data_IF_917416588567
#
_entry.id   IF_917416588567
#
_cell.length_a   1.000
_cell.length_b   1.000
_cell.length_c   1.000
_cell.angle_alpha   90.00
_cell.angle_beta   90.00
_cell.angle_gamma   90.00
#
_symmetry.space_group_name_H-M   'P 1'
#
loop_
_entity.id
_entity.type
_entity.pdbx_description
1 polymer ?
#
# COMPACT_ATOMS: atom_id res chain seq x y z
N UNK A 1 48.06 37.45 -2.04
CA UNK A 1 48.24 37.19 -3.40
C UNK A 1 47.97 34.91 -2.79
N UNK A 2 47.06 34.43 -2.77
CA UNK A 2 45.58 34.74 -3.64
C UNK A 2 44.25 34.47 -2.58
N UNK A 3 43.48 35.47 -2.72
CA UNK A 3 42.15 34.89 -2.15
C UNK A 3 41.31 34.49 -3.06
N UNK A 4 40.76 34.29 -3.95
CA UNK A 4 39.63 34.33 -5.07
C UNK A 4 39.29 32.58 -5.39
N UNK A 5 38.43 31.53 -5.08
CA UNK A 5 38.42 30.40 -5.50
C UNK A 5 36.85 29.43 -4.50
N UNK A 6 36.27 30.21 -4.28
CA UNK A 6 35.19 29.77 -3.83
C UNK A 6 33.79 29.78 -3.70
N UNK A 7 32.63 30.15 -5.23
CA UNK A 7 31.53 30.49 -5.49
C UNK A 7 31.55 29.30 -5.83
N UNK A 8 31.69 28.80 -6.68
CA UNK A 8 31.36 27.33 -7.70
C UNK A 8 30.67 26.48 -7.36
N UNK A 9 31.23 25.53 -5.95
CA UNK A 9 30.99 24.37 -5.18
C UNK A 9 29.02 24.35 -4.86
N UNK A 10 28.88 25.39 -4.57
CA UNK A 10 27.65 25.70 -4.04
C UNK A 10 26.54 25.43 -4.71
N UNK A 11 26.50 25.68 -6.39
CA UNK A 11 25.57 25.85 -7.32
C UNK A 11 25.19 24.61 -8.00
N UNK A 12 26.64 23.97 -7.95
CA UNK A 12 26.30 22.30 -8.68
C UNK A 12 25.50 21.32 -7.68
N UNK A 13 25.55 21.57 -6.33
CA UNK A 13 24.96 20.68 -5.33
C UNK A 13 23.22 21.18 -5.59
N UNK A 14 22.71 21.72 -6.56
CA UNK A 14 21.29 21.99 -6.18
C UNK A 14 20.74 21.94 -7.86
N UNK A 15 21.57 21.78 -8.63
CA UNK A 15 21.09 21.51 -10.25
C UNK A 15 20.80 20.20 -10.17
N UNK A 16 21.72 19.13 -9.41
CA UNK A 16 21.42 17.67 -9.27
C UNK A 16 19.90 17.12 -8.70
N UNK A 17 19.20 17.80 -8.04
CA UNK A 17 17.99 17.38 -7.01
C UNK A 17 17.08 17.41 -7.84
N UNK A 18 16.99 16.78 -9.25
CA UNK A 18 15.70 16.17 -9.88
C UNK A 18 15.48 14.97 -9.88
N UNK A 19 14.64 14.43 -9.54
CA UNK A 19 14.15 12.97 -9.24
C UNK A 19 13.96 12.00 -10.52
N UNK A 20 14.87 11.53 -11.10
CA UNK A 20 15.65 10.57 -12.13
C UNK A 20 14.57 9.57 -12.78
N UNK A 21 14.51 8.65 -11.10
CA UNK A 21 13.80 7.35 -11.77
C UNK A 21 12.41 7.74 -10.76
N UNK A 22 12.02 8.76 -10.11
CA UNK A 22 10.63 8.41 -9.44
C UNK A 22 9.84 9.59 -9.82
N UNK A 23 10.06 10.46 -10.57
CA UNK A 23 9.38 11.89 -11.12
C UNK A 23 8.08 11.30 -11.52
N UNK A 24 8.31 9.66 -12.19
CA UNK A 24 6.48 9.12 -12.71
C UNK A 24 6.14 8.60 -11.59
N UNK A 25 6.23 8.47 -9.94
CA UNK A 25 5.87 8.48 -8.96
C UNK A 25 5.13 10.10 -8.43
N UNK A 26 5.89 10.91 -8.60
CA UNK A 26 5.05 12.10 -8.24
C UNK A 26 4.15 12.78 -9.43
N UNK A 27 4.18 12.36 -10.32
CA UNK A 27 3.43 12.45 -11.97
C UNK A 27 1.81 11.68 -11.59
N UNK A 28 2.31 10.90 -11.27
CA UNK A 28 0.81 9.53 -10.87
C UNK A 28 0.16 9.93 -9.50
N UNK A 29 0.81 10.36 -8.64
CA UNK A 29 0.16 10.80 -7.13
C UNK A 29 -0.61 12.33 -7.84
N UNK A 30 0.38 13.15 -8.27
CA UNK A 30 -0.45 14.11 -8.34
C UNK A 30 -1.92 14.05 -9.34
N UNK A 31 -1.51 13.50 -10.57
CA UNK A 31 -2.82 12.88 -11.26
C UNK A 31 -4.06 11.87 -10.14
N UNK A 32 -3.55 10.99 -9.75
CA UNK A 32 -4.60 10.82 -8.13
C UNK A 32 -4.95 11.40 -7.54
N UNK A 33 -4.26 12.02 -6.96
CA UNK A 33 -5.05 13.64 -6.21
C UNK A 33 -6.03 14.25 -6.93
N UNK A 34 -5.69 14.81 -8.44
CA UNK A 34 -6.45 15.76 -9.00
C UNK A 34 -8.08 14.70 -9.15
N UNK A 35 -7.42 13.05 -9.78
CA UNK A 35 -8.34 12.57 -10.14
C UNK A 35 -9.50 12.61 -8.58
N UNK A 36 -9.21 12.63 -7.67
CA UNK A 36 -9.59 12.23 -6.47
C UNK A 36 -10.39 13.39 -5.77
N UNK A 37 -9.93 14.76 -6.56
CA UNK A 37 -9.98 15.74 -5.90
C UNK A 37 -11.44 16.16 -6.83
N UNK A 38 -11.38 16.07 -8.28
CA UNK A 38 -12.95 16.24 -9.12
C UNK A 38 -13.65 15.37 -8.83
N UNK A 39 -13.77 14.06 -8.45
CA UNK A 39 -14.07 12.97 -8.33
C UNK A 39 -15.25 13.68 -6.87
N UNK A 40 -14.66 14.05 -5.41
CA UNK A 40 -15.17 14.26 -4.47
C UNK A 40 -15.94 15.41 -4.64
N UNK A 41 -15.62 16.70 -5.61
CA UNK A 41 -15.93 17.69 -5.39
C UNK A 41 -17.18 17.41 -6.62
N UNK A 42 -17.15 16.50 -7.56
CA UNK A 42 -18.69 16.17 -8.08
C UNK A 42 -19.44 15.74 -6.92
N UNK A 43 -19.25 15.03 -5.95
CA UNK A 43 -20.11 13.93 -5.38
C UNK A 43 -20.76 15.17 -3.69
N UNK A 44 -19.70 15.96 -3.65
CA UNK A 44 -19.77 16.81 -2.69
C UNK A 44 -20.99 18.12 -3.22
N UNK A 45 -21.30 18.14 -4.81
CA UNK A 45 -22.31 19.08 -5.08
C UNK A 45 -23.40 18.17 -5.52
N UNK A 46 -23.42 17.07 -5.60
CA UNK A 46 -24.25 16.11 -5.77
C UNK A 46 -25.23 15.60 -4.12
N UNK A 47 -24.19 16.22 -3.28
CA UNK A 47 -24.83 15.44 -1.85
C UNK A 47 -26.42 15.91 -1.31
N UNK A 48 -26.85 17.05 -1.89
CA UNK A 48 -27.78 17.21 -1.71
C UNK A 48 -28.19 17.72 -0.37
N UNK A 49 -29.04 17.33 0.77
CA UNK A 49 -29.27 17.59 2.02
C UNK A 49 -28.18 17.48 2.89
N UNK A 50 -26.95 16.68 2.42
CA UNK A 50 -25.99 16.15 2.90
C UNK A 50 -24.81 17.14 2.77
N UNK A 51 -24.79 18.17 1.92
CA UNK A 51 -23.57 18.93 1.67
C UNK A 51 -23.26 19.52 2.66
N UNK A 52 -24.54 20.22 3.65
CA UNK A 52 -23.53 21.40 5.07
C UNK A 52 -22.98 20.25 5.83
N UNK A 53 -23.08 18.87 6.43
CA UNK A 53 -22.87 18.21 7.23
C UNK A 53 -21.40 17.94 6.66
N UNK A 54 -20.81 17.54 5.03
CA UNK A 54 -19.75 17.49 4.29
C UNK A 54 -19.43 18.31 4.56
N UNK A 55 -19.47 20.29 4.25
CA UNK A 55 -18.53 21.42 4.78
C UNK A 55 -18.39 21.63 6.11
N UNK A 56 -18.94 21.21 7.16
CA UNK A 56 -18.36 20.83 8.48
C UNK A 56 -17.30 20.14 8.64
N UNK A 57 -17.57 18.60 8.15
CA UNK A 57 -16.44 18.47 8.40
C UNK A 57 -15.26 18.29 8.07
N UNK A 58 -15.19 19.56 6.44
CA UNK A 58 -13.80 19.36 6.05
C UNK A 58 -13.03 20.49 6.40
N UNK A 59 -13.84 21.19 7.63
CA UNK A 59 -13.55 22.72 7.72
C UNK A 59 -13.16 22.26 9.16
N UNK A 60 -13.56 21.41 9.91
CA UNK A 60 -13.03 20.95 11.18
C UNK A 60 -11.80 20.07 10.83
N UNK A 61 -11.64 19.26 10.01
CA UNK A 61 -10.53 18.44 9.21
C UNK A 61 -9.09 19.06 8.62
N UNK A 62 -9.80 20.68 8.17
CA UNK A 62 -8.70 21.56 7.73
C UNK A 62 -7.91 22.17 8.57
N UNK A 63 -8.92 22.59 9.88
CA UNK A 63 -8.60 23.37 11.33
C UNK A 63 -7.66 22.19 11.56
N UNK A 64 -8.09 21.11 11.55
CA UNK A 64 -6.87 20.06 12.69
C UNK A 64 -5.62 19.58 11.65
N UNK A 65 -5.93 19.43 10.46
CA UNK A 65 -4.46 18.99 10.07
C UNK A 65 -3.70 20.10 8.94
N UNK A 66 -4.51 20.86 8.66
CA UNK A 66 -3.58 21.95 8.52
C UNK A 66 -2.48 22.30 9.18
N UNK A 67 -2.14 22.79 9.98
CA UNK A 67 -0.86 22.92 11.12
C UNK A 67 -0.13 21.81 11.22
N UNK A 68 -0.69 20.75 10.76
CA UNK A 68 0.36 19.26 10.57
C UNK A 68 0.95 19.32 9.49
N UNK A 69 0.09 19.59 8.46
CA UNK A 69 0.20 19.55 6.53
C UNK A 69 1.46 20.46 6.53
N UNK A 70 1.53 21.67 7.04
CA UNK A 70 2.20 22.55 7.42
C UNK A 70 3.71 22.52 7.63
N UNK A 71 3.67 21.64 8.53
CA UNK A 71 4.84 21.12 9.27
C UNK A 71 5.99 20.28 8.74
N UNK A 72 4.71 19.67 7.78
CA UNK A 72 5.40 17.84 7.20
C UNK A 72 5.22 17.95 5.76
N UNK A 73 4.82 19.00 5.20
CA UNK A 73 4.55 18.76 3.62
C UNK A 73 6.03 18.87 2.99
N UNK A 74 6.58 18.96 3.26
CA UNK A 74 8.28 18.44 2.83
C UNK A 74 8.57 16.84 3.05
N UNK A 75 8.63 16.55 3.75
CA UNK A 75 8.80 15.01 4.58
C UNK A 75 8.60 14.35 2.97
N UNK A 76 7.52 14.35 2.22
CA UNK A 76 7.38 13.52 1.64
C UNK A 76 8.08 13.75 0.33
N UNK A 77 8.90 14.57 -0.17
CA UNK A 77 9.78 15.31 -0.96
C UNK A 77 11.02 14.43 -0.91
N UNK A 78 11.37 14.73 0.47
CA UNK A 78 13.16 14.49 0.77
C UNK A 78 13.02 12.89 0.86
N UNK A 79 11.88 12.18 1.06
CA UNK A 79 12.15 10.63 1.15
C UNK A 79 12.27 10.52 -0.27
N UNK A 80 11.46 11.09 -1.16
CA UNK A 80 11.09 10.23 -2.54
C UNK A 80 12.70 10.73 -3.34
N UNK A 81 13.45 12.05 -2.62
CA UNK A 81 14.52 12.25 -3.19
C UNK A 81 15.85 11.22 -2.88
N UNK A 82 15.39 11.07 -1.69
CA UNK A 82 16.56 9.64 -0.82
C UNK A 82 16.25 8.10 -1.92
N UNK A 83 15.51 7.93 -1.77
CA UNK A 83 14.84 6.54 -2.78
C UNK A 83 15.32 6.84 -3.98
N UNK A 84 15.16 7.71 -4.88
CA UNK A 84 15.48 8.27 -6.17
C UNK A 84 17.06 7.73 -6.23
N UNK A 85 17.62 8.80 -5.30
CA UNK A 85 19.34 8.91 -5.32
C UNK A 85 19.92 7.42 -4.48
N UNK A 86 18.78 6.71 -3.52
CA UNK A 86 19.45 5.27 -3.68
C UNK A 86 19.00 4.24 -4.68
N UNK A 87 18.13 4.39 -5.87
CA UNK A 87 18.04 4.16 -7.19
C UNK A 87 18.74 4.24 -7.85
N UNK A 88 19.46 5.14 -8.29
CA UNK A 88 20.71 5.60 -8.95
C UNK A 88 21.78 5.26 -8.42
N UNK A 89 21.90 5.15 -7.22
CA UNK A 89 23.13 4.36 -6.66
C UNK A 89 23.13 2.85 -7.33
N UNK A 90 22.22 2.09 -7.07
CA UNK A 90 21.94 0.82 -7.14
C UNK A 90 22.63 0.85 -8.91
N UNK A 91 21.72 1.39 -9.14
CA UNK A 91 21.74 1.15 -11.00
C UNK A 91 23.58 2.01 -11.28
N UNK A 92 23.63 2.55 -10.99
CA UNK A 92 25.63 2.80 -11.38
C UNK A 92 26.32 1.68 -11.06
N UNK A 93 26.11 1.01 -9.64
CA UNK A 93 26.85 -0.11 -8.81
C UNK A 93 26.29 -1.29 -9.34
N UNK A 94 25.43 -1.68 -10.02
CA UNK A 94 25.10 -3.39 -11.09
C UNK A 94 26.56 -3.68 -11.77
N UNK A 95 27.41 -4.75 -10.87
CA UNK A 95 28.09 -4.96 -11.76
C UNK A 95 27.53 -6.51 -12.49
N UNK A 96 28.31 -6.53 -14.06
CA UNK A 96 27.69 -7.40 -14.81
C UNK A 96 27.13 -8.28 -14.42
N UNK A 97 27.43 -9.02 -13.22
CA UNK A 97 26.93 -10.50 -12.35
C UNK A 97 25.56 -10.23 -12.11
N UNK A 98 25.35 -8.57 -11.51
CA UNK A 98 23.51 -9.06 -11.50
C UNK A 98 22.33 -9.21 -12.10
N UNK A 99 23.07 -8.86 -13.63
CA UNK A 99 22.58 -9.08 -14.84
C UNK A 99 22.18 -10.98 -14.93
N UNK A 100 22.70 -11.94 -14.25
CA UNK A 100 22.33 -13.10 -13.72
C UNK A 100 21.58 -13.12 -13.04
N UNK A 101 21.16 -12.57 -12.42
CA UNK A 101 19.90 -12.37 -11.55
C UNK A 101 18.94 -11.59 -11.78
N UNK A 102 18.59 -10.98 -12.88
CA UNK A 102 17.95 -10.26 -13.87
C UNK A 102 17.23 -11.76 -15.05
N UNK A 103 18.32 -12.34 -14.84
CA UNK A 103 17.85 -14.30 -15.62
C UNK A 103 16.80 -14.98 -15.00
N UNK A 104 16.92 -14.84 -13.64
CA UNK A 104 16.01 -15.45 -12.72
C UNK A 104 14.90 -14.63 -12.57
N UNK A 105 14.94 -13.37 -12.61
CA UNK A 105 13.51 -12.48 -12.39
C UNK A 105 12.73 -12.36 -13.78
N UNK A 106 13.56 -12.38 -14.78
CA UNK A 106 12.95 -13.01 -16.63
C UNK A 106 12.33 -14.71 -16.73
N UNK A 107 13.22 -15.64 -15.54
CA UNK A 107 12.40 -16.86 -15.40
C UNK A 107 10.56 -16.60 -14.60
N UNK A 108 10.84 -15.67 -13.27
CA UNK A 108 9.68 -15.56 -13.14
C UNK A 108 8.58 -14.98 -13.39
N UNK A 109 9.47 -13.78 -14.68
CA UNK A 109 8.15 -13.44 -15.79
C UNK A 109 8.08 -14.52 -16.85
N UNK A 110 8.62 -15.64 -16.94
CA UNK A 110 8.69 -16.59 -17.93
C UNK A 110 7.27 -17.71 -17.47
N UNK A 111 7.46 -17.60 -16.29
CA UNK A 111 6.43 -18.55 -15.49
C UNK A 111 5.36 -17.95 -15.03
N UNK A 112 5.19 -16.95 -14.82
CA UNK A 112 3.96 -15.69 -15.10
C UNK A 112 3.44 -16.03 -16.50
N UNK A 113 4.33 -15.61 -17.37
CA UNK A 113 3.63 -16.48 -18.71
C UNK A 113 2.82 -17.33 -19.32
N UNK A 114 3.52 -18.48 -18.32
CA UNK A 114 3.20 -19.82 -18.66
C UNK A 114 2.01 -20.24 -17.79
N UNK A 115 1.72 -19.55 -16.73
CA UNK A 115 0.94 -20.58 -15.82
C UNK A 115 0.14 -19.17 -15.15
N UNK A 116 0.28 -18.09 -15.99
CA UNK A 116 -0.53 -17.02 -15.48
C UNK A 116 -0.15 -15.91 -14.30
N UNK A 117 -0.21 -14.95 -13.96
CA UNK A 117 -0.06 -14.31 -12.50
C UNK A 117 -0.85 -15.46 -11.60
N UNK A 118 -2.11 -15.36 -12.04
CA UNK A 118 -2.79 -16.19 -10.98
C UNK A 118 -1.59 -17.32 -9.91
N UNK A 119 -1.69 -18.37 -10.67
CA UNK A 119 -0.74 -19.50 -10.53
C UNK A 119 0.36 -19.29 -9.98
N UNK A 120 1.26 -18.51 -10.25
CA UNK A 120 2.52 -18.29 -9.22
C UNK A 120 1.98 -17.57 -7.95
N UNK A 121 1.47 -16.96 -7.98
CA UNK A 121 0.61 -16.21 -7.22
C UNK A 121 -0.24 -17.17 -5.93
N UNK A 122 -1.00 -18.10 -6.61
CA UNK A 122 -1.11 -19.35 -5.40
C UNK A 122 0.36 -19.95 -5.02
N UNK A 123 1.06 -20.61 -6.10
CA UNK A 123 2.26 -21.21 -5.51
C UNK A 123 2.92 -20.43 -4.26
N UNK A 124 3.37 -19.39 -4.41
CA UNK A 124 4.17 -18.26 -3.39
C UNK A 124 2.99 -18.30 -2.56
N UNK A 125 2.04 -18.25 -2.37
CA UNK A 125 0.78 -17.61 -1.27
C UNK A 125 0.54 -19.30 -0.14
N UNK A 126 0.58 -20.56 -1.22
CA UNK A 126 1.07 -21.95 -0.45
C UNK A 126 2.16 -22.33 0.27
N UNK A 127 3.04 -21.58 -0.44
CA UNK A 127 4.36 -21.40 0.38
C UNK A 127 4.84 -21.22 1.54
N UNK A 128 4.00 -19.91 1.98
CA UNK A 128 3.71 -18.74 3.07
C UNK A 128 2.79 -19.11 3.89
N UNK A 129 1.94 -19.61 3.29
CA UNK A 129 0.40 -20.18 4.34
C UNK A 129 0.53 -20.92 5.61
N UNK A 130 1.73 -21.89 5.34
CA UNK A 130 1.44 -22.84 6.70
C UNK A 130 2.50 -21.99 7.87
N UNK A 131 3.40 -21.22 7.06
CA UNK A 131 4.02 -20.26 8.28
C UNK A 131 3.32 -19.15 8.73
N UNK A 132 2.48 -18.87 7.92
CA UNK A 132 1.64 -17.23 8.22
C UNK A 132 0.60 -17.44 9.21
N UNK A 133 -0.05 -19.14 9.18
CA UNK A 133 -1.12 -19.21 10.08
C UNK A 133 -0.24 -19.62 11.66
N UNK A 134 1.20 -20.37 11.63
CA UNK A 134 1.69 -20.51 12.70
C UNK A 134 1.79 -19.30 13.65
N UNK A 135 2.19 -18.26 12.91
CA UNK A 135 2.35 -17.00 13.64
C UNK A 135 1.36 -16.44 13.79
N UNK A 136 0.33 -16.60 13.17
CA UNK A 136 -0.95 -15.92 13.97
C UNK A 136 -1.69 -16.77 14.57
N UNK A 137 -1.95 -17.88 14.75
CA UNK A 137 -2.10 -18.26 16.12
C UNK A 137 -1.19 -18.12 16.87
N UNK A 138 0.32 -18.48 17.07
CA UNK A 138 0.89 -17.81 18.14
C UNK A 138 0.84 -16.57 18.69
N UNK A 139 0.71 -15.54 17.79
CA UNK A 139 0.18 -14.82 18.05
C UNK A 139 -1.25 -13.96 18.54
N UNK A 140 -2.34 -14.43 18.30
CA UNK A 140 -3.55 -15.53 18.70
C UNK A 140 -3.06 -15.65 20.39
N UNK A 141 -2.45 -16.51 20.81
CA UNK A 141 -2.23 -17.26 22.03
C UNK A 141 -1.57 -16.32 22.97
N UNK A 142 -0.85 -15.87 22.36
CA UNK A 142 0.00 -14.72 23.05
C UNK A 142 -0.88 -13.18 23.85
N UNK A 143 -1.91 -12.64 22.65
CA UNK A 143 -3.20 -11.92 22.97
C UNK A 143 -4.07 -12.09 23.73
N UNK A 144 -4.43 -13.33 23.88
CA UNK A 144 -5.25 -14.20 24.98
C UNK A 144 -5.36 -14.08 26.67
N UNK A 145 -3.62 -14.13 26.47
CA UNK A 145 -3.02 -14.06 27.82
C UNK A 145 -2.94 -12.84 28.63
N UNK A 146 -3.71 -11.76 27.72
CA UNK A 146 -3.25 -10.27 28.15
C UNK A 146 -4.85 -10.04 28.76
N UNK A 147 -5.44 -9.53 30.00
CA UNK A 147 -6.20 -9.90 30.79
C UNK A 147 -7.83 -8.94 30.54
N UNK A 148 -7.19 -7.68 29.41
CA UNK A 148 -8.43 -7.60 28.19
C UNK A 148 -8.67 -7.95 27.32
N UNK A 149 -7.36 -8.38 26.59
CA UNK A 149 -7.63 -9.00 25.10
C UNK A 149 -8.73 -10.02 25.10
N UNK A 150 -9.16 -10.69 25.91
CA UNK A 150 -10.64 -11.65 25.72
C UNK A 150 -11.68 -11.11 25.46
N UNK A 151 -12.06 -9.62 26.60
CA UNK A 151 -13.04 -9.27 26.65
C UNK A 151 -13.35 -8.41 25.11
N UNK A 152 -12.49 -7.66 24.39
CA UNK A 152 -12.11 -6.87 23.14
C UNK A 152 -12.50 -8.08 22.04
N UNK A 153 -11.76 -8.67 22.08
CA UNK A 153 -12.03 -9.75 21.04
C UNK A 153 -13.00 -10.50 20.89
N UNK A 154 -13.97 -10.69 21.91
CA UNK A 154 -15.52 -11.20 21.65
C UNK A 154 -16.25 -10.14 21.81
N UNK A 155 -15.62 -8.81 21.35
CA UNK A 155 -16.81 -7.83 20.70
C UNK A 155 -16.75 -7.40 19.48
N UNK A 156 -15.17 -8.05 18.84
CA UNK A 156 -14.46 -7.73 17.64
C UNK A 156 -14.64 -8.91 16.50
N UNK A 157 -14.74 -9.90 17.08
CA UNK A 157 -15.09 -11.05 16.77
C UNK A 157 -16.14 -11.25 16.06
N UNK A 158 -17.53 -10.98 16.73
CA UNK A 158 -18.60 -11.33 15.61
C UNK A 158 -18.58 -10.32 14.55
N UNK A 159 -18.42 -9.07 14.78
CA UNK A 159 -17.90 -7.54 13.98
C UNK A 159 -17.15 -8.19 12.34
N UNK A 160 -16.02 -8.37 12.81
CA UNK A 160 -15.28 -8.91 11.79
C UNK A 160 -15.72 -10.60 11.20
N UNK A 161 -16.07 -11.38 11.70
CA UNK A 161 -16.66 -12.43 10.78
C UNK A 161 -18.34 -12.24 10.10
N UNK A 162 -18.82 -11.15 10.43
CA UNK A 162 -19.47 -10.44 9.90
C UNK A 162 -19.31 -9.46 8.37
N UNK A 163 -18.35 -8.85 9.01
CA UNK A 163 -17.59 -7.94 7.91
C UNK A 163 -17.15 -9.16 6.73
N UNK A 164 -16.46 -9.94 6.95
CA UNK A 164 -15.60 -10.87 6.01
C UNK A 164 -17.08 -11.73 5.34
N UNK A 165 -17.68 -12.15 5.73
CA UNK A 165 -19.35 -12.57 4.89
C UNK A 165 -19.40 -12.18 4.19
N UNK A 166 -19.92 -10.55 4.66
CA UNK A 166 -20.90 -9.67 3.58
C UNK A 166 -19.14 -8.88 2.25
N UNK A 167 -18.39 -9.08 2.36
CA UNK A 167 -17.20 -9.18 1.92
C UNK A 167 -16.84 -10.38 0.74
N UNK A 168 -17.00 -11.65 1.02
CA UNK A 168 -17.15 -12.91 -0.22
C UNK A 168 -18.23 -12.83 -0.55
N UNK A 169 -19.07 -12.32 -0.11
CA UNK A 169 -20.33 -12.28 -1.10
C UNK A 169 -20.47 -11.73 -1.88
N UNK A 170 -19.83 -10.22 -1.66
CA UNK A 170 -19.58 -9.44 -2.67
C UNK A 170 -18.63 -9.71 -3.75
N UNK A 171 -17.57 -10.27 -3.50
CA UNK A 171 -16.77 -10.75 -4.40
C UNK A 171 -17.31 -12.17 -5.17
N UNK A 172 -17.66 -12.84 -4.66
CA UNK A 172 -18.98 -13.68 -5.35
C UNK A 172 -19.57 -13.63 -6.28
N UNK A 173 -20.45 -12.28 -5.91
CA UNK A 173 -21.67 -11.82 -6.91
C UNK A 173 -21.04 -11.27 -7.86
N UNK A 174 -20.12 -10.28 -7.46
CA UNK A 174 -19.18 -9.65 -8.50
C UNK A 174 -18.54 -10.38 -9.45
N UNK A 175 -17.91 -11.61 -9.14
CA UNK A 175 -17.47 -12.76 -10.38
C UNK A 175 -19.15 -13.54 -11.20
N UNK A 176 -19.98 -13.64 -10.97
CA UNK A 176 -21.44 -14.02 -11.16
C UNK A 176 -21.42 -13.22 -12.69
N UNK A 177 -21.57 -12.04 -11.55
CA UNK A 177 -21.85 -11.01 -12.99
C UNK A 177 -21.03 -10.34 -13.92
N UNK A 178 -19.57 -11.09 -14.04
CA UNK A 178 -18.15 -10.82 -14.75
C UNK A 178 -18.14 -10.11 -14.52
N UNK A 179 -17.70 -8.93 -13.67
CA UNK A 179 -16.80 -7.99 -13.20
C UNK A 179 -14.94 -8.31 -13.49
N UNK A 180 -14.28 -7.56 -13.93
CA UNK A 180 -12.80 -8.24 -14.32
C UNK A 180 -12.11 -7.92 -13.21
N UNK A 181 -12.66 -7.16 -12.16
CA UNK A 181 -11.91 -7.04 -10.40
C UNK A 181 -12.43 -7.96 -9.81
N UNK A 182 -13.20 -8.66 -10.18
CA UNK A 182 -13.49 -10.28 -8.85
C UNK A 182 -12.04 -11.14 -9.33
N UNK A 183 -11.30 -11.28 -10.32
CA UNK A 183 -10.73 -12.15 -10.94
C UNK A 183 -9.03 -11.26 -9.94
N UNK A 184 -8.90 -10.70 -9.10
CA UNK A 184 -7.96 -10.07 -8.70
C UNK A 184 -8.20 -9.93 -7.08
N UNK A 185 -9.86 -10.30 -7.06
CA UNK A 185 -10.01 -10.03 -5.20
C UNK A 185 -10.30 -11.78 -4.78
N UNK A 186 -8.95 -11.58 -3.02
CA UNK A 186 -9.37 -13.06 -2.41
C UNK A 186 -10.65 -12.94 -1.91
N UNK A 187 -10.55 -14.25 -2.02
CA UNK A 187 -12.11 -14.78 -1.02
C UNK A 187 -11.08 -14.95 0.66
N UNK A 188 -11.56 -14.51 1.55
CA UNK A 188 -11.12 -14.72 2.78
C UNK A 188 -11.44 -16.37 3.56
N UNK A 189 -10.55 -17.27 3.52
CA UNK A 189 -11.31 -18.31 4.21
C UNK A 189 -11.55 -18.80 5.27
N UNK A 190 -12.74 -18.28 5.52
CA UNK A 190 -13.65 -18.55 7.05
C UNK A 190 -13.41 -19.79 8.09
N UNK A 191 -13.83 -20.94 6.88
CA UNK A 191 -13.56 -22.10 7.25
C UNK A 191 -12.22 -22.70 7.66
N UNK A 192 -11.56 -21.94 7.42
CA UNK A 192 -9.78 -22.30 7.20
C UNK A 192 -9.74 -21.61 8.66
N UNK A 193 -9.85 -20.37 8.91
CA UNK A 193 -9.61 -19.77 9.95
C UNK A 193 -10.27 -20.55 11.46
N UNK A 194 -11.43 -20.64 10.78
CA UNK A 194 -12.21 -21.30 12.11
C UNK A 194 -11.87 -22.57 12.86
N UNK A 195 -11.41 -23.69 11.43
CA UNK A 195 -10.59 -24.80 12.15
C UNK A 195 -9.36 -24.44 12.97
N UNK A 196 -8.48 -23.28 12.07
CA UNK A 196 -7.06 -23.13 12.64
C UNK A 196 -7.16 -22.24 14.69
N UNK A 197 -8.34 -21.57 14.19
CA UNK A 197 -8.30 -20.85 15.64
C UNK A 197 -9.21 -22.08 16.47
N UNK A 198 -9.98 -22.50 16.24
CA UNK A 198 -11.18 -23.41 16.96
C UNK A 198 -10.72 -24.90 17.72
N UNK A 199 -9.75 -25.18 17.69
CA UNK A 199 -8.67 -26.19 18.57
C UNK A 199 -9.67 -27.40 18.73
N UNK A 200 -9.94 -28.02 17.78
CA UNK A 200 -10.32 -29.52 17.87
C UNK A 200 -11.71 -29.74 18.68
#
# INVERSE_FOLDING_TARGET
MDADSQPQQLEERTEEQELKYLEFVQFATIQALMRCAILYSYAKERAGPLKPGVDTVEEAVKTVVAPVYDRFHLVPGEVLKYADRKVAELDSHVPSNVKKVSSQACSVVSEVRRDGVSAYAKTVYSKYEPTAEQCAVSAWRKLNQLPLFPQVANVVLPKAAYCTEKYNEAVVSSAEKGYRVSAYLPLVPTEKIAKVFGGN
#
